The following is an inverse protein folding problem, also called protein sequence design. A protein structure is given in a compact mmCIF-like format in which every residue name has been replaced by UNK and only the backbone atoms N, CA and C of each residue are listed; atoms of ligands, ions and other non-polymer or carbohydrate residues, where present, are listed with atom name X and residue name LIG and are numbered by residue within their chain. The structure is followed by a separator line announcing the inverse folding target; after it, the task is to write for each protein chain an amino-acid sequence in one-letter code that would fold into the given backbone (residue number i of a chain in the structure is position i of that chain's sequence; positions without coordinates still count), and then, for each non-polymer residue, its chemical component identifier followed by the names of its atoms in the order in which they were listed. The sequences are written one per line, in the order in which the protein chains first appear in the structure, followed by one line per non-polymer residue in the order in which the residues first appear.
data_IF_927594103150
#
_entry.id   IF_927594103150
#
_cell.length_a   1.000
_cell.length_b   1.000
_cell.length_c   1.000
_cell.angle_alpha   90.00
_cell.angle_beta   90.00
_cell.angle_gamma   90.00
#
_symmetry.space_group_name_H-M   'P 1'
#
loop_
_entity.id
_entity.type
_entity.pdbx_description
1 polymer ?
#
# COMPACT_ATOMS: atom_id res chain seq x y z
N UNK A 1 10.25 -15.45 -27.18
CA UNK A 1 10.74 -15.42 -26.05
C UNK A 1 10.47 -14.34 -24.73
N UNK A 2 8.88 -14.28 -24.17
CA UNK A 2 8.74 -13.38 -22.99
C UNK A 2 9.43 -13.31 -21.73
N UNK A 3 10.02 -12.78 -21.46
CA UNK A 3 11.33 -12.53 -20.59
C UNK A 3 10.20 -12.29 -18.92
N UNK A 4 9.33 -13.23 -18.93
CA UNK A 4 8.11 -13.21 -17.79
C UNK A 4 8.53 -14.43 -16.84
N UNK A 5 9.75 -15.50 -17.68
CA UNK A 5 9.62 -16.96 -16.99
C UNK A 5 10.52 -16.63 -15.67
N UNK A 6 11.38 -15.90 -15.16
CA UNK A 6 12.41 -15.57 -14.54
C UNK A 6 12.77 -14.82 -12.98
N UNK A 7 11.72 -14.23 -13.09
CA UNK A 7 11.77 -13.32 -11.63
C UNK A 7 11.32 -13.42 -10.54
N UNK A 8 11.87 -13.84 -9.86
CA UNK A 8 11.88 -14.43 -8.29
C UNK A 8 11.09 -13.12 -7.58
N UNK A 9 9.85 -13.71 -6.56
CA UNK A 9 8.82 -12.80 -5.92
C UNK A 9 9.31 -12.20 -5.16
N UNK A 10 10.56 -11.40 -4.97
CA UNK A 10 11.17 -10.19 -4.43
C UNK A 10 11.57 -9.62 -5.80
N UNK A 11 11.47 -10.29 -6.85
CA UNK A 11 11.79 -9.26 -7.87
C UNK A 11 10.76 -8.49 -8.10
N UNK A 12 9.78 -8.85 -8.49
CA UNK A 12 8.35 -8.18 -8.94
C UNK A 12 8.18 -7.74 -7.75
N UNK A 13 8.17 -8.02 -6.43
CA UNK A 13 7.94 -6.92 -5.11
C UNK A 13 8.83 -5.43 -5.45
N UNK A 14 9.67 -5.53 -5.83
CA UNK A 14 10.95 -4.28 -6.23
C UNK A 14 10.06 -4.32 -7.70
N UNK A 15 9.67 -4.70 -8.07
CA UNK A 15 9.32 -3.89 -9.60
C UNK A 15 7.88 -2.97 -9.31
N UNK A 16 7.10 -3.57 -8.37
CA UNK A 16 5.77 -3.05 -7.61
C UNK A 16 6.34 -1.63 -6.94
N UNK A 17 7.34 -1.53 -6.11
CA UNK A 17 8.00 -0.78 -5.46
C UNK A 17 8.29 0.20 -6.61
N UNK A 18 8.57 0.32 -7.70
CA UNK A 18 9.04 1.52 -8.24
C UNK A 18 7.66 1.69 -9.50
N UNK A 19 7.09 0.96 -9.47
CA UNK A 19 5.55 1.23 -10.45
C UNK A 19 5.21 2.93 -9.90
N UNK A 20 4.60 3.43 -11.32
CA UNK A 20 4.85 5.27 -10.63
C UNK A 20 3.38 5.49 -11.05
N UNK A 21 2.46 4.48 -12.44
CA UNK A 21 1.15 4.76 -12.95
C UNK A 21 0.53 3.59 -11.94
N UNK A 22 -1.02 3.99 -11.76
CA UNK A 22 -2.09 3.07 -11.03
C UNK A 22 -2.09 1.85 -11.62
N UNK A 23 -1.71 1.68 -13.54
CA UNK A 23 -2.25 0.50 -14.17
C UNK A 23 -0.55 -0.67 -14.07
N UNK A 24 0.75 -0.12 -13.73
CA UNK A 24 1.57 -0.72 -13.08
C UNK A 24 1.73 -1.47 -11.85
N UNK A 25 1.18 -0.36 -11.43
CA UNK A 25 0.96 -0.52 -9.44
C UNK A 25 0.05 -2.05 -9.22
N UNK A 26 -1.13 -1.93 -10.16
CA UNK A 26 -2.03 -2.76 -10.26
C UNK A 26 -1.65 -4.59 -11.17
N UNK A 27 -0.97 -4.02 -11.94
CA UNK A 27 -0.89 -5.31 -12.89
C UNK A 27 0.70 -6.05 -12.20
N UNK A 28 1.42 -4.99 -11.27
CA UNK A 28 2.78 -5.59 -10.94
C UNK A 28 2.48 -6.41 -9.72
N UNK A 29 1.50 -6.05 -8.63
CA UNK A 29 0.61 -6.58 -7.65
C UNK A 29 -0.44 -7.45 -8.19
N UNK A 30 -0.64 -7.83 -9.29
CA UNK A 30 -1.48 -9.05 -9.67
C UNK A 30 -0.62 -9.96 -9.98
N UNK A 31 0.35 -9.74 -10.53
CA UNK A 31 1.45 -10.51 -11.29
C UNK A 31 2.14 -11.39 -9.73
N UNK A 32 2.27 -10.33 -8.82
CA UNK A 32 3.20 -10.96 -7.64
C UNK A 32 2.00 -12.04 -6.70
N UNK A 33 1.03 -12.17 -6.69
CA UNK A 33 -0.15 -12.30 -6.10
C UNK A 33 0.19 -13.72 -7.17
N UNK A 34 0.14 -13.78 -8.52
CA UNK A 34 -0.21 -14.74 -9.09
C UNK A 34 1.36 -15.61 -9.21
N UNK A 35 2.31 -15.13 -8.84
CA UNK A 35 3.45 -15.91 -8.37
C UNK A 35 4.06 -16.57 -6.83
N UNK A 36 2.81 -16.19 -6.28
CA UNK A 36 3.03 -16.51 -5.00
C UNK A 36 1.66 -17.78 -4.45
N UNK A 37 1.00 -17.43 -6.01
CA UNK A 37 -0.26 -18.72 -5.74
C UNK A 37 -1.69 -18.32 -4.90
N UNK A 38 -1.52 -16.69 -4.46
CA UNK A 38 -2.24 -15.85 -3.42
C UNK A 38 -3.67 -15.14 -3.78
N UNK A 39 -4.66 -15.31 -3.77
CA UNK A 39 -5.84 -14.16 -3.83
C UNK A 39 -5.18 -13.15 -3.56
N UNK A 40 -6.13 -11.51 -4.30
CA UNK A 40 -5.50 -10.42 -3.66
C UNK A 40 -6.41 -9.82 -2.33
N UNK A 41 -7.62 -10.53 -2.29
CA UNK A 41 -8.56 -10.47 -1.67
C UNK A 41 -8.52 -11.47 -0.53
N UNK A 42 -7.69 -12.16 -0.52
CA UNK A 42 -7.28 -13.14 0.75
C UNK A 42 -7.62 -12.66 1.74
N UNK A 43 -8.02 -13.01 3.30
CA UNK A 43 -7.79 -12.33 4.50
C UNK A 43 -6.49 -12.86 5.17
N UNK A 44 -5.75 -13.91 4.09
CA UNK A 44 -4.53 -14.49 4.59
C UNK A 44 -3.03 -13.87 3.39
N UNK A 45 -3.75 -12.78 2.77
CA UNK A 45 -2.42 -12.20 1.63
C UNK A 45 -1.66 -11.65 2.74
N UNK A 46 -1.45 -10.61 3.66
CA UNK A 46 -0.58 -10.04 4.10
C UNK A 46 0.16 -11.40 4.91
N UNK A 47 -0.11 -12.14 5.60
CA UNK A 47 0.89 -12.75 5.99
C UNK A 47 1.67 -13.63 5.15
N UNK A 48 0.88 -14.32 3.96
CA UNK A 48 1.15 -14.92 3.15
C UNK A 48 2.69 -14.21 2.47
N UNK A 49 2.53 -12.77 2.20
CA UNK A 49 3.56 -12.03 1.43
C UNK A 49 4.64 -11.88 2.30
N UNK A 50 4.40 -11.71 3.71
CA UNK A 50 5.52 -11.84 4.68
C UNK A 50 6.32 -12.94 4.87
N UNK A 51 5.55 -14.49 4.54
CA UNK A 51 6.10 -15.94 4.82
C UNK A 51 7.16 -15.72 3.27
N UNK A 52 6.65 -15.27 2.14
CA UNK A 52 7.63 -15.35 0.78
C UNK A 52 8.37 -14.18 0.69
N UNK A 53 8.24 -13.04 1.08
CA UNK A 53 8.86 -11.97 0.78
C UNK A 53 10.34 -11.42 1.51
N UNK A 54 11.33 -11.85 1.01
CA UNK A 54 12.53 -11.54 1.73
C UNK A 54 13.38 -9.87 1.58
N UNK A 55 13.40 -9.11 0.54
CA UNK A 55 13.82 -8.19 0.35
C UNK A 55 14.04 -7.25 1.33
N UNK A 56 14.91 -6.19 1.78
CA UNK A 56 14.91 -5.37 2.38
C UNK A 56 13.72 -4.66 2.65
N UNK A 57 13.29 -3.93 1.39
CA UNK A 57 12.10 -3.07 1.16
C UNK A 57 10.94 -3.52 1.79
N UNK A 58 10.57 -4.97 1.24
CA UNK A 58 9.45 -5.75 2.07
C UNK A 58 9.71 -5.86 3.53
N UNK A 59 10.12 -6.63 3.47
CA UNK A 59 10.86 -6.34 5.66
C UNK A 59 10.54 -5.13 6.20
N UNK A 60 11.11 -3.68 5.48
CA UNK A 60 11.05 -3.04 5.84
C UNK A 60 9.30 -2.30 6.25
N UNK A 61 8.50 -2.81 4.73
CA UNK A 61 7.17 -2.20 4.64
C UNK A 61 6.06 -2.91 5.91
N UNK A 62 6.44 -4.44 5.80
CA UNK A 62 5.78 -4.86 7.13
C UNK A 62 5.86 -4.94 8.42
N UNK A 63 7.63 -4.49 8.47
CA UNK A 63 7.82 -4.28 10.35
C UNK A 63 7.05 -2.65 10.39
N UNK A 64 6.59 -1.92 9.50
CA UNK A 64 5.94 -0.63 9.37
C UNK A 64 4.71 -0.74 9.59
N UNK A 65 3.80 -1.67 8.90
CA UNK A 65 2.41 -1.98 9.08
C UNK A 65 1.68 -2.73 10.26
N UNK A 66 2.75 -3.95 10.97
CA UNK A 66 2.67 -4.41 11.90
C UNK A 66 3.00 -3.50 12.79
N UNK A 67 3.88 -2.77 13.31
CA UNK A 67 3.78 -2.14 14.18
C UNK A 67 2.21 -0.95 14.73
N UNK A 68 1.95 -0.88 12.97
CA UNK A 68 0.69 -0.33 13.25
C UNK A 68 -0.44 -0.57 13.83
N UNK A 69 -0.46 -2.03 12.81
CA UNK A 69 -1.75 -3.34 13.73
C UNK A 69 -1.41 -3.73 14.73
N UNK A 70 -0.33 -3.35 15.33
CA UNK A 70 -0.42 -3.67 16.66
C UNK A 70 -0.99 -2.80 17.89
N UNK A 71 -1.14 -1.14 17.12
CA UNK A 71 -2.01 -0.25 18.47
C UNK A 71 -3.30 -0.70 18.69
N UNK A 72 -3.29 -0.19 19.90
CA UNK A 72 -4.61 -1.14 21.04
C UNK A 72 -5.24 -0.61 20.72
N UNK A 73 -5.99 0.55 19.87
CA UNK A 73 -7.06 1.10 19.01
C UNK A 73 -7.40 0.22 17.62
N UNK A 74 -6.73 -1.00 17.46
CA UNK A 74 -6.92 -1.84 16.25
C UNK A 74 -7.81 -3.09 16.92
N UNK A 75 -7.74 -3.08 18.59
CA UNK A 75 -7.52 -4.55 19.06
C UNK A 75 -7.51 -5.84 18.30
N UNK A 76 -6.52 -6.22 17.54
CA UNK A 76 -5.82 -7.00 16.84
C UNK A 76 -6.73 -7.59 15.29
N UNK A 77 -7.34 -6.44 15.02
CA UNK A 77 -8.35 -6.36 14.29
C UNK A 77 -9.42 -7.27 14.44
N UNK A 78 -9.91 -7.27 15.46
CA UNK A 78 -10.88 -7.95 15.89
C UNK A 78 -12.56 -6.56 15.93
N UNK A 79 -12.14 -5.70 16.02
CA UNK A 79 -13.43 -4.16 16.29
C UNK A 79 -14.77 -4.70 15.32
N UNK A 80 -14.16 -4.54 14.12
CA UNK A 80 -14.58 -4.52 12.64
C UNK A 80 -15.03 -5.98 11.87
N UNK A 81 -14.34 -6.91 12.71
CA UNK A 81 -14.40 -8.42 12.28
C UNK A 81 -16.32 -8.80 11.64
N UNK A 82 -15.75 -9.37 10.22
CA UNK A 82 -16.96 -9.54 9.55
C UNK A 82 -17.89 -8.42 9.05
N UNK A 83 -17.70 -7.15 9.18
CA UNK A 83 -18.39 -6.43 8.62
C UNK A 83 -17.35 -6.16 6.81
N UNK A 84 -18.55 -5.59 6.40
CA UNK A 84 -17.80 -5.43 4.78
C UNK A 84 -18.53 -3.55 4.58
N UNK A 85 -16.89 -2.86 4.32
CA UNK A 85 -16.82 -1.67 4.19
C UNK A 85 -16.86 -0.77 2.44
N UNK A 86 -18.02 -0.93 1.98
CA UNK A 86 -17.89 -0.09 0.89
C UNK A 86 -17.28 1.72 0.92
N UNK A 87 -16.07 1.95 0.13
CA UNK A 87 -15.41 2.85 -0.10
C UNK A 87 -15.59 3.53 -1.34
N UNK A 88 -16.25 4.88 -1.91
CA UNK A 88 -16.02 5.39 -2.76
C UNK A 88 -15.44 6.40 -3.06
N UNK A 89 -14.30 6.08 -4.24
CA UNK A 89 -13.00 7.18 -4.51
C UNK A 89 -11.85 6.85 -4.07
N UNK A 90 -11.12 6.56 -4.85
CA UNK A 90 -9.70 5.78 -4.36
C UNK A 90 -8.66 7.58 -4.43
N UNK A 91 -8.85 8.23 -3.84
CA UNK A 91 -8.41 9.35 -3.94
C UNK A 91 -7.56 9.33 -2.26
N UNK A 92 -6.53 10.28 -1.78
CA UNK A 92 -5.83 10.21 -0.59
C UNK A 92 -6.30 10.15 0.36
N UNK A 93 -7.84 10.57 0.76
CA UNK A 93 -8.21 10.47 1.97
C UNK A 93 -8.84 8.97 1.88
N UNK A 94 -9.75 8.65 0.97
CA UNK A 94 -10.49 7.52 0.75
C UNK A 94 -9.35 6.35 1.30
N UNK A 95 -8.55 6.05 0.42
CA UNK A 95 -7.10 5.11 0.19
C UNK A 95 -6.64 4.99 1.96
N UNK A 96 -6.48 5.98 2.39
CA UNK A 96 -6.29 6.10 3.98
C UNK A 96 -7.15 5.40 4.90
N UNK A 97 -8.21 5.97 4.61
CA UNK A 97 -9.61 5.36 5.39
C UNK A 97 -9.92 3.91 5.26
N UNK A 98 -9.64 3.42 3.58
CA UNK A 98 -9.43 1.87 3.48
C UNK A 98 -8.03 0.88 4.37
N UNK A 99 -7.12 1.86 4.86
CA UNK A 99 -6.20 0.67 5.01
C UNK A 99 -6.78 0.95 7.13
N UNK A 100 -7.24 2.04 7.34
CA UNK A 100 -7.86 1.74 8.82
C UNK A 100 -8.58 0.89 8.94
N UNK A 101 -9.96 1.02 7.80
CA UNK A 101 -10.77 -0.48 7.69
C UNK A 101 -9.99 -1.38 7.55
N UNK A 102 -9.07 -1.78 6.93
CA UNK A 102 -8.64 -3.08 7.00
C UNK A 102 -7.89 -3.36 8.36
N UNK A 103 -7.21 -2.60 9.03
CA UNK A 103 -6.36 -2.44 10.40
C UNK A 103 -7.62 -2.80 11.62
N UNK A 104 -8.62 -2.54 11.24
CA UNK A 104 -10.19 -2.98 12.27
C UNK A 104 -10.95 -3.86 12.09
N UNK A 105 -9.93 -4.61 10.84
CA UNK A 105 -10.75 -6.08 10.20
C UNK A 105 -11.60 -6.14 9.45
N UNK A 106 -12.16 -5.32 9.27
CA UNK A 106 -13.56 -4.93 8.23
C UNK A 106 -12.55 -5.39 6.83
N UNK A 107 -13.78 -6.47 5.82
CA UNK A 107 -13.36 -6.63 4.61
C UNK A 107 -13.52 -5.16 3.74
N UNK A 108 -13.02 -5.10 3.14
CA UNK A 108 -13.23 -3.35 2.16
C UNK A 108 -12.94 -3.77 1.03
N UNK A 109 -13.74 -3.11 0.23
CA UNK A 109 -14.31 -2.55 -1.26
C UNK A 109 -13.52 -1.33 -1.80
N UNK A 110 -12.75 -1.01 -2.29
CA UNK A 110 -12.72 0.53 -3.06
C UNK A 110 -13.19 0.87 -4.69
N UNK A 111 -13.90 1.81 -4.70
CA UNK A 111 -14.33 1.82 -6.39
C UNK A 111 -14.00 3.14 -6.73
N UNK A 112 -13.26 3.55 -7.50
CA UNK A 112 -13.10 4.56 -8.21
C UNK A 112 -13.33 4.71 -9.44
N UNK A 113 -13.97 5.60 -9.90
CA UNK A 113 -14.73 6.03 -11.34
C UNK A 113 -13.67 6.09 -12.50
N UNK A 114 -12.05 5.83 -11.87
CA UNK A 114 -11.14 7.09 -13.24
C UNK A 114 -10.08 5.49 -12.76
N UNK A 115 -9.58 5.33 -13.81
CA UNK A 115 -8.30 4.67 -13.92
C UNK A 115 -7.05 4.43 -14.22
N UNK A 116 -6.98 6.12 -14.02
CA UNK A 116 -6.00 6.97 -14.08
C UNK A 116 -5.91 7.41 -12.74
N UNK A 117 -4.66 8.31 -12.27
CA UNK A 117 -4.23 9.81 -11.68
C UNK A 117 -3.59 10.32 -12.54
N UNK A 118 -4.45 11.80 -12.48
CA UNK A 118 -3.74 13.37 -13.32
C UNK A 118 -3.63 14.35 -12.55
N UNK A 119 -3.81 14.36 -11.18
CA UNK A 119 -3.48 15.46 -10.62
C UNK A 119 -2.09 15.95 -9.97
N UNK A 120 -1.08 17.25 -10.46
CA UNK A 120 0.01 17.00 -10.50
C UNK A 120 0.35 18.15 -8.88
N UNK A 121 -1.32 18.60 -8.76
CA UNK A 121 -1.32 19.53 -7.46
C UNK A 121 -0.63 18.95 -6.14
N UNK A 122 0.28 19.53 -5.89
CA UNK A 122 1.16 19.77 -4.74
C UNK A 122 0.27 20.30 -3.28
N UNK A 123 0.26 19.18 -2.51
CA UNK A 123 -0.50 19.07 -1.05
C UNK A 123 0.77 19.72 -0.30
N UNK A 124 0.27 20.51 0.75
CA UNK A 124 1.06 20.96 2.17
C UNK A 124 0.86 19.49 2.80
N UNK A 125 1.36 18.91 3.42
CA UNK A 125 1.58 18.34 4.82
C UNK A 125 1.76 18.76 6.28
N UNK A 126 1.04 18.77 6.75
CA UNK A 126 1.14 19.05 8.28
C UNK A 126 1.84 17.91 9.06
N UNK A 127 2.81 18.08 10.03
CA UNK A 127 3.72 17.19 10.85
C UNK A 127 3.29 16.25 11.07
N UNK A 128 1.57 15.57 11.70
CA UNK A 128 1.35 14.59 12.02
C UNK A 128 0.70 14.12 10.69
N UNK A 129 0.52 14.63 9.47
CA UNK A 129 0.27 13.54 8.36
C UNK A 129 1.29 13.16 7.47
N UNK A 130 2.89 13.85 8.02
CA UNK A 130 4.36 13.40 7.75
C UNK A 130 4.85 12.14 8.11
N UNK A 131 4.55 12.22 9.76
CA UNK A 131 4.52 10.73 10.77
C UNK A 131 3.70 9.81 10.78
N UNK A 132 2.58 10.68 10.48
CA UNK A 132 1.63 9.25 10.15
C UNK A 132 1.53 8.36 8.43
N UNK A 133 2.29 8.83 7.26
CA UNK A 133 2.65 8.46 6.07
C UNK A 133 3.68 7.59 6.64
N UNK A 134 4.59 8.24 6.94
CA UNK A 134 6.35 7.44 7.50
C UNK A 134 5.62 6.34 8.27
N UNK A 135 5.34 6.50 9.56
CA UNK A 135 5.02 5.04 10.07
C UNK A 135 4.27 3.67 9.00
N UNK A 136 3.62 4.03 7.90
CA UNK A 136 3.19 3.21 6.71
C UNK A 136 4.28 2.59 6.11
N UNK A 137 5.25 3.31 5.89
CA UNK A 137 6.47 2.33 5.31
C UNK A 137 6.43 3.77 3.95
N UNK A 138 6.14 4.58 3.81
CA UNK A 138 5.55 5.46 2.78
C UNK A 138 7.24 5.60 1.76
N UNK A 139 8.49 5.93 2.88
CA UNK A 139 9.71 6.10 2.33
C UNK A 139 10.52 4.89 1.52
N UNK A 140 10.20 3.89 1.44
CA UNK A 140 10.37 2.28 0.29
C UNK A 140 9.96 2.73 -0.72
N UNK A 141 8.82 3.33 -0.62
CA UNK A 141 7.70 3.64 -1.99
C UNK A 141 7.88 4.72 -2.97
N UNK A 142 7.83 5.72 -2.11
CA UNK A 142 8.67 7.08 -2.22
C UNK A 142 9.54 7.77 -2.19
N UNK A 143 11.03 7.34 -2.23
CA UNK A 143 11.90 7.61 -1.74
C UNK A 143 12.69 9.35 -1.58
N UNK A 144 12.20 10.04 -2.48
CA UNK A 144 11.93 11.36 -2.01
C UNK A 144 10.76 12.06 -0.84
N UNK A 145 10.16 11.16 -0.26
CA UNK A 145 9.31 11.80 0.64
C UNK A 145 9.65 12.25 1.54
N UNK A 146 9.57 13.70 1.51
CA UNK A 146 10.06 14.36 2.94
C UNK A 146 11.55 14.65 3.26
N UNK A 147 12.34 14.78 1.93
CA UNK A 147 13.77 14.50 2.36
C UNK A 147 14.16 16.16 2.24
N UNK A 148 15.07 16.63 2.96
CA UNK A 148 15.53 18.04 3.22
C UNK A 148 14.81 18.66 3.71
N UNK A 149 13.98 18.82 4.73
CA UNK A 149 12.45 19.97 5.04
C UNK A 149 11.78 20.11 4.30
N UNK A 150 11.44 19.30 2.89
CA UNK A 150 10.29 18.99 2.11
C UNK A 150 9.29 18.81 2.71
N UNK A 151 8.02 19.67 2.79
CA UNK A 151 6.67 19.30 3.77
C UNK A 151 5.18 18.89 2.60
N UNK A 152 5.96 18.58 1.63
CA UNK A 152 5.25 18.36 0.30
C UNK A 152 4.79 17.51 -0.72
N UNK A 153 3.97 17.31 -1.10
CA UNK A 153 3.93 16.07 -2.50
C UNK A 153 2.49 16.32 -3.11
N UNK A 154 3.24 15.97 -4.01
CA UNK A 154 1.77 15.94 -5.51
C UNK A 154 0.84 15.18 -5.19
N UNK A 155 -0.43 14.76 -5.47
CA UNK A 155 -1.12 13.62 -5.91
C UNK A 155 -1.12 12.33 -6.46
N UNK A 156 -0.45 12.76 -7.32
CA UNK A 156 0.21 11.58 -8.19
C UNK A 156 1.58 11.02 -7.31
N UNK A 157 2.33 11.56 -6.73
CA UNK A 157 3.48 10.89 -5.65
C UNK A 157 2.70 10.01 -4.75
N UNK A 158 1.62 10.44 -4.15
CA UNK A 158 0.44 10.01 -3.04
C UNK A 158 0.73 8.00 -4.07
N UNK A 159 0.27 7.84 -4.96
CA UNK A 159 -0.09 6.52 -5.79
C UNK A 159 1.49 5.78 -4.80
N UNK A 160 2.27 6.24 -5.29
CA UNK A 160 3.58 5.50 -5.05
C UNK A 160 3.64 5.19 -3.34
N UNK A 161 3.02 5.48 -3.12
CA UNK A 161 2.71 5.29 -1.03
C UNK A 161 1.76 3.90 -0.88
N UNK A 162 0.69 3.68 -1.71
CA UNK A 162 -0.66 3.28 -1.42
C UNK A 162 0.00 2.03 -2.35
#
# INVERSE_FOLDING_TARGET
MTITELSTPDDIFKTFVQADTWREVTQTFQSLCDSLHVLADSKNLFSHLKEHLKCSDAVTVFKALDKRAQQREYEKGEICAGKKTLIIGAGPCGLRMAIECALLGSEVSVVEMRDYITRNNVLHLWPFVIHDLKALGTKVFYKRFCTGGLDHISQYSYLSIN
#
